data_IF_847958976699
#
_entry.id   IF_847958976699
#
_cell.length_a   1.000
_cell.length_b   1.000
_cell.length_c   1.000
_cell.angle_alpha   90.00
_cell.angle_beta   90.00
_cell.angle_gamma   90.00
#
_symmetry.space_group_name_H-M   'P 1'
#
loop_
_entity.id
_entity.type
_entity.pdbx_description
1 polymer ?
#
# COMPACT_ATOMS: atom_id res chain seq x y z
N UNK A 1 -10.57 26.33 -0.59
CA UNK A 1 -9.94 25.56 -0.31
C UNK A 1 -10.23 23.77 -0.35
N UNK A 2 -9.50 23.39 -1.23
CA UNK A 2 -10.18 22.07 -1.57
C UNK A 2 -9.64 20.80 -0.90
N UNK A 3 -10.14 20.10 0.22
CA UNK A 3 -9.81 19.07 0.70
C UNK A 3 -9.99 17.70 0.41
N UNK A 4 -10.84 17.69 -0.90
CA UNK A 4 -10.76 15.81 -1.48
C UNK A 4 -9.70 15.68 -2.09
N UNK A 5 -9.64 13.95 -1.77
CA UNK A 5 -8.51 13.52 -2.63
C UNK A 5 -9.08 13.72 -4.19
N UNK A 6 -7.62 13.53 -5.12
CA UNK A 6 -8.06 13.50 -6.47
C UNK A 6 -8.48 12.05 -6.94
N UNK A 7 -8.88 11.85 -7.87
CA UNK A 7 -9.56 10.55 -8.56
C UNK A 7 -8.44 9.43 -8.60
N UNK A 8 -7.18 10.14 -8.79
CA UNK A 8 -6.14 9.07 -8.97
C UNK A 8 -6.04 8.55 -7.44
N UNK A 9 -5.67 9.31 -6.36
CA UNK A 9 -5.82 9.45 -4.85
C UNK A 9 -6.68 8.35 -4.00
N UNK A 10 -7.77 8.44 -4.63
CA UNK A 10 -9.42 7.46 -4.27
C UNK A 10 -9.33 6.17 -5.17
N UNK A 11 -8.70 6.29 -6.17
CA UNK A 11 -8.22 4.80 -6.82
C UNK A 11 -7.15 4.19 -6.32
N UNK A 12 -6.19 4.80 -5.99
CA UNK A 12 -5.18 4.33 -5.04
C UNK A 12 -5.72 3.78 -3.64
N UNK A 13 -6.20 5.00 -2.84
CA UNK A 13 -7.02 4.37 -1.39
C UNK A 13 -8.33 2.71 -1.76
N UNK A 14 -8.62 3.03 -2.49
CA UNK A 14 -9.73 2.42 -2.75
C UNK A 14 -9.18 0.39 -2.65
N UNK A 15 -7.98 0.87 -4.19
CA UNK A 15 -7.26 -0.27 -4.33
C UNK A 15 -6.40 -1.26 -3.30
N UNK A 16 -5.79 -0.02 -2.69
CA UNK A 16 -4.97 -0.80 -1.66
C UNK A 16 -6.06 -1.29 0.04
N UNK A 17 -7.10 -0.74 -0.29
CA UNK A 17 -7.65 -0.98 0.58
C UNK A 17 -8.87 -2.21 0.44
N UNK A 18 -8.98 -2.70 -0.91
CA UNK A 18 -9.93 -3.79 -1.25
C UNK A 18 -9.05 -5.08 -1.19
N UNK A 19 -7.40 -4.99 -1.50
CA UNK A 19 -6.94 -5.46 -1.80
C UNK A 19 -6.22 -6.37 -0.08
N UNK A 20 -5.84 -5.19 1.11
CA UNK A 20 -5.96 -5.52 2.41
C UNK A 20 -6.75 -6.90 2.82
N UNK A 21 -8.03 -5.77 2.55
CA UNK A 21 -9.23 -6.36 2.82
C UNK A 21 -9.59 -8.02 2.14
N UNK A 22 -8.69 -8.58 1.22
CA UNK A 22 -9.14 -9.67 1.02
C UNK A 22 -7.96 -10.59 0.98
N UNK A 23 -6.79 -9.74 1.83
CA UNK A 23 -5.56 -11.02 1.18
C UNK A 23 -4.92 -10.91 2.83
N UNK A 24 -4.93 -9.64 3.31
CA UNK A 24 -4.24 -9.57 4.92
C UNK A 24 -4.89 -9.95 6.00
N UNK A 25 -4.58 -10.99 6.80
CA UNK A 25 -5.08 -11.17 7.65
C UNK A 25 -4.06 -11.23 8.80
N UNK A 26 -4.72 -10.41 9.76
CA UNK A 26 -3.80 -9.87 11.03
C UNK A 26 -3.28 -10.90 11.85
N UNK A 27 -3.92 -11.66 12.18
CA UNK A 27 -3.34 -12.94 13.15
C UNK A 27 -2.30 -13.66 12.30
N UNK A 28 -2.38 -14.03 10.84
CA UNK A 28 -1.35 -14.69 10.00
C UNK A 28 0.12 -13.23 9.71
N UNK A 29 -0.63 -12.19 9.57
CA UNK A 29 0.75 -11.10 10.09
C UNK A 29 1.79 -11.46 10.87
N UNK A 30 0.66 -10.87 12.29
CA UNK A 30 1.48 -11.24 13.96
C UNK A 30 2.10 -12.28 13.50
N UNK A 31 2.36 -13.98 13.13
CA UNK A 31 2.42 -15.02 12.97
C UNK A 31 3.66 -15.04 12.09
N UNK A 32 3.63 -14.50 11.10
CA UNK A 32 4.77 -14.36 10.07
C UNK A 32 5.80 -13.24 10.43
N UNK A 33 5.43 -12.22 11.42
CA UNK A 33 6.73 -11.69 12.36
C UNK A 33 7.36 -12.19 13.17
N UNK A 34 6.65 -13.29 13.93
CA UNK A 34 7.59 -14.39 14.46
C UNK A 34 8.38 -14.91 14.10
N UNK A 35 8.40 -15.62 12.68
CA UNK A 35 8.73 -16.63 12.37
C UNK A 35 9.36 -16.47 10.61
N UNK A 36 10.18 -17.43 10.43
CA UNK A 36 10.91 -17.88 8.81
C UNK A 36 11.63 -15.94 8.36
N UNK A 37 11.46 -14.79 7.33
CA UNK A 37 11.87 -13.87 6.88
C UNK A 37 11.06 -12.90 7.70
N UNK A 38 9.74 -12.92 8.96
CA UNK A 38 9.47 -11.97 9.23
C UNK A 38 8.64 -11.06 8.92
N UNK A 39 8.55 -11.57 7.63
CA UNK A 39 7.40 -10.85 6.71
C UNK A 39 6.33 -11.53 6.04
N UNK A 40 5.24 -11.16 4.94
CA UNK A 40 4.70 -11.80 4.37
C UNK A 40 5.24 -11.85 2.55
N UNK A 41 5.92 -12.57 2.16
CA UNK A 41 6.60 -12.40 0.88
C UNK A 41 5.44 -12.33 -0.33
N UNK A 42 4.55 -12.55 -0.08
CA UNK A 42 3.24 -12.79 -2.02
C UNK A 42 2.41 -11.37 -1.20
N UNK A 43 2.85 -10.57 -0.24
CA UNK A 43 2.04 -9.78 0.07
C UNK A 43 2.53 -8.57 -0.18
N UNK A 44 3.48 -8.54 -0.37
CA UNK A 44 4.99 -7.41 -0.39
C UNK A 44 4.62 -7.66 -1.79
N UNK A 45 4.80 -8.43 -2.53
CA UNK A 45 4.74 -9.10 -4.00
C UNK A 45 3.80 -8.73 -4.70
N UNK A 46 2.75 -8.61 -4.03
CA UNK A 46 1.58 -7.83 -4.61
C UNK A 46 1.21 -6.24 -4.48
N UNK A 47 1.74 -5.91 -3.42
CA UNK A 47 2.42 -4.29 -3.24
C UNK A 47 2.88 -3.92 -4.57
N UNK A 48 4.05 -4.67 -5.31
CA UNK A 48 5.00 -4.41 -6.27
C UNK A 48 4.10 -4.61 -7.23
N UNK A 49 3.48 -6.04 -7.67
CA UNK A 49 2.79 -6.04 -8.97
C UNK A 49 1.56 -6.14 -9.54
N UNK A 50 0.50 -5.99 -8.21
CA UNK A 50 -0.36 -5.49 -8.20
C UNK A 50 -1.07 -4.05 -8.17
N UNK A 51 -0.61 -3.61 -7.43
CA UNK A 51 -0.79 -2.45 -6.80
C UNK A 51 0.25 -0.99 -7.40
N UNK A 52 1.11 -1.76 -7.52
CA UNK A 52 2.35 -0.28 -7.74
C UNK A 52 2.69 0.53 -6.26
N UNK A 53 2.33 0.26 -5.20
CA UNK A 53 2.70 1.43 -4.32
C UNK A 53 3.71 1.05 -3.85
N UNK A 54 5.25 0.51 -4.49
CA UNK A 54 6.49 0.41 -3.73
C UNK A 54 7.12 1.55 -4.45
N UNK A 55 6.75 2.28 -5.77
CA UNK A 55 6.86 2.96 -6.18
C UNK A 55 6.34 3.96 -6.64
N UNK A 56 5.42 4.83 -5.21
CA UNK A 56 4.16 5.37 -5.16
C UNK A 56 4.87 6.74 -5.27
N UNK A 57 5.92 7.05 -4.63
CA UNK A 57 6.95 8.21 -4.15
C UNK A 57 7.87 8.62 -5.52
N UNK A 58 8.53 7.33 -5.71
CA UNK A 58 9.86 7.10 -6.40
C UNK A 58 9.79 8.16 -7.78
N UNK A 59 10.80 8.98 -8.15
CA UNK A 59 10.98 9.72 -9.66
C UNK A 59 10.43 8.78 -10.76
N UNK A 60 9.92 9.09 -11.87
CA UNK A 60 9.54 8.19 -13.10
C UNK A 60 11.01 7.66 -14.03
N UNK A 61 11.86 8.53 -13.45
CA UNK A 61 13.30 8.17 -14.04
C UNK A 61 13.81 6.82 -13.33
N UNK A 62 13.20 6.63 -12.14
CA UNK A 62 13.77 5.15 -11.08
C UNK A 62 12.15 4.13 -11.27
N UNK A 63 11.63 4.39 -12.34
CA UNK A 63 10.28 3.74 -12.46
C UNK A 63 8.86 3.77 -11.85
N UNK A 64 9.14 4.84 -10.96
CA UNK A 64 8.15 5.01 -9.84
C UNK A 64 7.16 5.73 -10.39
N UNK A 65 6.02 6.45 -10.00
CA UNK A 65 5.03 7.27 -10.38
C UNK A 65 5.23 8.65 -9.94
N UNK A 66 6.06 9.12 -9.59
CA UNK A 66 6.26 10.93 -9.15
C UNK A 66 5.20 11.18 -8.20
N UNK A 67 4.56 10.35 -7.11
CA UNK A 67 3.74 10.80 -6.09
C UNK A 67 4.59 11.86 -4.99
N UNK A 68 3.86 12.26 -4.28
CA UNK A 68 3.90 13.50 -3.32
C UNK A 68 3.72 12.69 -1.83
N UNK A 69 3.66 13.55 -0.63
CA UNK A 69 3.20 13.25 0.31
C UNK A 69 1.58 12.90 0.69
N UNK A 70 0.86 13.20 -0.29
CA UNK A 70 -0.84 12.88 -0.45
C UNK A 70 -0.64 11.56 -0.71
N UNK A 71 0.19 10.65 -1.42
CA UNK A 71 0.01 9.29 -1.83
C UNK A 71 0.10 8.55 -0.97
N UNK A 72 1.85 9.45 -0.31
CA UNK A 72 2.26 8.63 1.59
C UNK A 72 1.42 8.49 2.23
N UNK A 73 0.55 9.47 2.63
CA UNK A 73 -0.88 9.67 3.65
C UNK A 73 -1.49 8.88 3.21
N UNK A 74 -1.75 8.66 1.96
CA UNK A 74 -3.15 8.12 1.62
C UNK A 74 -2.69 6.12 1.79
N UNK A 75 -1.30 6.01 1.41
CA UNK A 75 -0.68 4.49 1.70
C UNK A 75 -1.09 4.00 3.38
N UNK A 76 -0.02 5.05 3.54
CA UNK A 76 0.06 4.69 4.88
C UNK A 76 -1.50 4.72 6.26
N UNK A 77 -2.41 5.33 5.82
CA UNK A 77 -3.59 5.33 6.57
C UNK A 77 -4.39 3.70 6.30
N UNK A 78 -4.31 3.58 5.08
CA UNK A 78 -5.07 2.37 4.46
C UNK A 78 -3.58 1.19 4.99
N UNK A 79 -2.81 1.14 5.02
CA UNK A 79 -2.24 0.14 5.88
C UNK A 79 -2.30 0.30 7.19
N UNK A 80 -2.37 1.33 8.03
CA UNK A 80 -2.94 1.58 9.40
C UNK A 80 -4.24 0.76 9.54
N UNK A 81 -5.32 0.91 8.89
CA UNK A 81 -6.30 0.74 8.81
C UNK A 81 -6.54 -0.81 9.19
N UNK A 82 -5.72 -1.45 8.44
CA UNK A 82 -5.63 -2.65 7.78
C UNK A 82 -4.88 -3.58 9.22
N UNK A 83 -4.93 -2.64 10.59
CA UNK A 83 -4.04 -2.91 12.02
C UNK A 83 -4.35 -3.95 12.95
#
# INVERSE_FOLDING_TARGET
MDFNLTNEQELLRDGLTKFLASRYDLASSRAAAKTGPGWQPEIWRGFADELGILGATLPEEAGGIGGGPVETMVIAEALGHAW
#
